data_IF_509352707904
#
_entry.id   IF_509352707904
#
_cell.length_a   1.000
_cell.length_b   1.000
_cell.length_c   1.000
_cell.angle_alpha   90.00
_cell.angle_beta   90.00
_cell.angle_gamma   90.00
#
_symmetry.space_group_name_H-M   'P 1'
#
loop_
_entity.id
_entity.type
_entity.pdbx_description
1 polymer ?
#
# COMPACT_ATOMS: atom_id res chain seq x y z
N UNK A 1 7.75 20.27 2.53
CA UNK A 1 7.64 18.53 2.87
C UNK A 1 6.87 18.10 1.16
N UNK A 2 8.23 17.96 0.55
CA UNK A 2 7.68 17.75 -0.69
C UNK A 2 8.20 16.37 -1.29
N UNK A 3 9.52 15.25 -0.75
CA UNK A 3 9.51 14.22 -1.50
C UNK A 3 8.41 13.11 -0.50
N UNK A 4 8.82 13.34 0.22
CA UNK A 4 8.24 12.53 1.17
C UNK A 4 6.54 11.78 0.58
N UNK A 5 5.62 13.05 -0.08
CA UNK A 5 4.42 12.33 -0.15
C UNK A 5 4.11 12.63 -1.93
N UNK A 6 5.47 13.07 -2.50
CA UNK A 6 5.44 12.52 -3.86
C UNK A 6 6.14 11.03 -4.51
N UNK A 7 6.82 10.56 -3.21
CA UNK A 7 6.75 8.71 -3.11
C UNK A 7 5.77 8.34 -3.23
N UNK A 8 5.61 8.48 -1.69
CA UNK A 8 3.94 7.51 -1.77
C UNK A 8 3.16 8.20 -2.56
N UNK A 9 2.53 8.84 -3.69
CA UNK A 9 1.98 9.18 -4.56
C UNK A 9 2.44 8.27 -5.30
N UNK A 10 3.24 8.58 -6.02
CA UNK A 10 4.10 7.57 -7.30
C UNK A 10 4.07 6.34 -7.06
N UNK A 11 4.22 5.70 -5.60
CA UNK A 11 3.86 4.19 -5.64
C UNK A 11 2.62 3.74 -5.55
N UNK A 12 1.63 4.32 -5.52
CA UNK A 12 0.23 4.07 -5.52
C UNK A 12 -0.68 4.12 -6.70
N UNK A 13 0.06 5.48 -7.46
CA UNK A 13 -0.11 5.39 -8.74
C UNK A 13 -0.05 4.53 -9.72
N UNK A 14 1.56 3.85 -9.32
CA UNK A 14 1.94 2.39 -10.03
C UNK A 14 1.28 0.87 -10.09
N UNK A 15 0.72 1.25 -8.59
CA UNK A 15 -0.20 0.02 -7.84
C UNK A 15 -1.66 -0.11 -8.91
N UNK A 16 -2.46 1.52 -8.57
CA UNK A 16 -3.03 1.52 -9.26
C UNK A 16 -3.70 1.24 -10.97
N UNK A 17 -2.39 1.49 -11.33
CA UNK A 17 -2.00 1.31 -12.85
C UNK A 17 -1.95 -0.47 -13.27
N UNK A 18 -1.33 -1.14 -12.09
CA UNK A 18 -0.83 -2.58 -12.64
C UNK A 18 -2.06 -3.40 -12.64
N UNK A 19 -1.69 -4.16 -13.74
CA UNK A 19 -2.58 -5.38 -13.63
C UNK A 19 -2.23 -6.76 -13.04
N UNK A 20 -0.51 -6.89 -12.66
CA UNK A 20 -0.01 -7.58 -12.19
C UNK A 20 -0.58 -7.48 -10.79
N UNK A 21 -0.54 -8.56 -10.47
CA UNK A 21 -0.79 -8.72 -8.63
C UNK A 21 0.03 -8.19 -7.37
N UNK A 22 1.99 -9.23 -8.74
CA UNK A 22 2.48 -8.86 -7.54
C UNK A 22 3.66 -7.64 -7.59
N UNK A 23 2.98 -6.67 -8.46
CA UNK A 23 3.43 -5.42 -8.21
C UNK A 23 2.71 -4.81 -7.64
N UNK A 24 1.08 -4.67 -7.55
CA UNK A 24 0.09 -4.49 -6.91
C UNK A 24 1.04 -5.02 -5.10
N UNK A 25 1.52 -6.05 -4.66
CA UNK A 25 2.03 -6.44 -3.61
C UNK A 25 3.05 -5.61 -3.29
N UNK A 26 3.82 -5.66 -3.78
CA UNK A 26 5.52 -4.79 -4.04
C UNK A 26 5.08 -3.51 -4.00
N UNK A 27 4.19 -3.02 -4.15
CA UNK A 27 3.68 -1.38 -4.04
C UNK A 27 3.47 -1.34 -2.53
N UNK A 28 2.30 -2.12 -2.13
CA UNK A 28 2.28 -2.38 -1.12
C UNK A 28 3.32 -2.26 0.19
N UNK A 29 4.05 -3.34 0.23
CA UNK A 29 4.72 -3.70 1.04
C UNK A 29 5.98 -2.47 0.78
N UNK A 30 6.48 -1.77 -0.24
CA UNK A 30 6.94 -0.25 -0.34
C UNK A 30 6.59 0.72 0.56
N UNK A 31 4.45 1.16 0.51
CA UNK A 31 4.13 1.82 1.12
C UNK A 31 4.16 1.49 2.74
N UNK A 32 4.06 0.65 3.18
CA UNK A 32 4.12 0.09 4.52
C UNK A 32 5.61 0.56 5.25
N UNK A 33 6.95 0.61 4.45
CA UNK A 33 7.44 1.16 5.32
C UNK A 33 7.80 2.47 5.60
N UNK A 34 6.39 3.39 5.30
CA UNK A 34 6.46 4.75 5.36
C UNK A 34 5.55 4.61 6.71
N UNK A 35 5.50 3.57 7.41
CA UNK A 35 4.18 3.73 8.37
C UNK A 35 3.11 4.19 8.46
N UNK A 36 2.49 5.32 9.37
CA UNK A 36 1.39 5.40 9.48
C UNK A 36 0.61 5.81 8.17
N UNK A 37 1.93 7.18 7.13
CA UNK A 37 1.48 7.75 5.97
C UNK A 37 0.89 6.79 4.82
N UNK A 38 1.44 5.42 4.89
CA UNK A 38 1.33 4.43 3.86
C UNK A 38 0.31 3.32 4.18
N UNK A 39 -0.55 3.78 5.27
CA UNK A 39 -1.76 2.97 5.71
C UNK A 39 -3.12 4.00 4.16
N UNK A 40 -3.18 5.10 4.41
CA UNK A 40 -4.24 5.31 3.44
C UNK A 40 -3.97 5.07 1.89
N UNK A 41 -2.96 5.09 1.28
CA UNK A 41 -2.32 4.68 -0.06
C UNK A 41 -2.48 2.83 0.27
N UNK A 42 -2.26 2.23 1.19
CA UNK A 42 -2.75 0.92 0.65
C UNK A 42 -3.88 0.43 0.98
N UNK A 43 -4.77 1.52 1.56
CA UNK A 43 -6.26 1.06 1.53
C UNK A 43 -6.61 1.02 0.10
N UNK A 44 -6.56 2.35 -0.55
CA UNK A 44 -7.40 2.57 -1.69
C UNK A 44 -6.81 1.47 -2.75
N UNK A 45 -5.36 1.17 -2.62
CA UNK A 45 -4.94 -0.06 -3.48
C UNK A 45 -5.54 -1.70 -3.16
N UNK A 46 -5.99 -1.64 -1.91
CA UNK A 46 -6.79 -2.69 -1.49
C UNK A 46 -8.46 -2.49 -1.83
N UNK A 47 -9.26 -1.32 -2.14
CA UNK A 47 -10.50 -1.24 -2.48
C UNK A 47 -10.43 -0.90 -3.49
N UNK A 48 -9.55 -0.82 -4.80
CA UNK A 48 -9.48 -0.79 -5.93
C UNK A 48 -9.15 -2.37 -6.68
N UNK A 49 -8.52 -3.05 -6.12
CA UNK A 49 -8.33 -4.43 -5.99
C UNK A 49 -9.58 -5.30 -6.68
N UNK A 50 -9.99 -5.98 -7.29
CA UNK A 50 -10.61 -7.20 -7.40
C UNK A 50 -9.99 -8.59 -6.73
N UNK A 51 -8.53 -8.25 -6.26
CA UNK A 51 -7.90 -9.89 -6.34
C UNK A 51 -7.73 -10.01 -4.69
N UNK A 52 -8.68 -11.32 -4.00
CA UNK A 52 -8.32 -11.25 -3.05
C UNK A 52 -7.20 -11.50 -2.41
N UNK A 53 -6.37 -11.81 -2.78
CA UNK A 53 -4.97 -12.23 -2.27
C UNK A 53 -4.31 -10.80 -2.16
N UNK A 54 -4.51 -9.84 -3.28
CA UNK A 54 -3.84 -8.69 -2.75
C UNK A 54 -4.80 -7.69 -1.55
N UNK A 55 -5.81 -8.06 -1.63
CA UNK A 55 -6.44 -7.25 -0.17
C UNK A 55 -6.41 -8.00 0.80
N UNK A 56 -6.31 -9.29 1.05
CA UNK A 56 -5.43 -10.05 2.10
C UNK A 56 -4.59 -9.22 2.06
N UNK A 57 -3.03 -9.21 1.51
CA UNK A 57 -1.94 -8.69 1.52
C UNK A 57 -1.83 -7.51 2.32
N UNK A 58 -2.34 -6.59 1.34
CA UNK A 58 -2.84 -5.01 1.97
C UNK A 58 -3.42 -4.81 3.22
N UNK A 59 -4.59 -5.45 3.99
CA UNK A 59 -4.90 -6.05 5.28
C UNK A 59 -3.96 -5.84 6.26
N UNK A 60 -3.46 -7.32 6.10
CA UNK A 60 -2.73 -7.87 7.20
C UNK A 60 -1.23 -6.71 7.00
N UNK A 61 -0.59 -6.00 6.23
CA UNK A 61 0.36 -4.97 6.07
C UNK A 61 -0.61 -3.83 7.23
N UNK A 62 -1.69 -3.36 6.79
CA UNK A 62 -1.97 -2.68 7.46
C UNK A 62 -2.38 -2.66 9.18
N UNK A 63 -2.60 -4.58 9.53
CA UNK A 63 -2.18 -4.40 10.56
C UNK A 63 -1.22 -4.67 11.66
N UNK A 64 -0.03 -5.08 10.56
CA UNK A 64 1.01 -4.67 11.24
C UNK A 64 1.58 -3.38 11.46
N UNK A 65 1.65 -2.09 10.28
CA UNK A 65 1.85 -1.30 10.77
C UNK A 65 1.37 -0.64 12.64
N UNK A 66 0.20 -0.94 12.15
CA UNK A 66 -0.97 -0.51 13.78
C UNK A 66 -0.80 -1.68 14.84
N UNK A 67 0.04 -2.20 14.73
CA UNK A 67 0.50 -3.11 15.89
C UNK A 67 1.74 -2.47 16.46
N UNK A 68 2.96 -2.00 15.50
CA UNK A 68 4.36 -1.61 15.52
C UNK A 68 4.01 -0.13 17.00
N UNK A 69 3.21 0.03 17.24
CA UNK A 69 2.55 1.40 17.78
C UNK A 69 2.25 1.10 19.41
N UNK A 70 2.07 -0.33 19.86
CA UNK A 70 1.95 -0.60 21.18
C UNK A 70 3.12 -1.02 22.09
#
# INVERSE_FOLDING_TARGET
>A
MSDKQGQIDNIKKSALGALDQKVRMSAINALAEYGDDGITPITEIVNDSISSEVKQHGMDKITEIKSLKK
#
